data_IF_505205612289
#
_entry.id   IF_505205612289
#
_cell.length_a   1.000
_cell.length_b   1.000
_cell.length_c   1.000
_cell.angle_alpha   90.00
_cell.angle_beta   90.00
_cell.angle_gamma   90.00
#
_symmetry.space_group_name_H-M   'P 1'
#
loop_
_entity.id
_entity.type
_entity.pdbx_description
1 polymer ?
#
# COMPACT_ATOMS: atom_id res chain seq x y z
N UNK A 1 12.36 8.09 -36.55
CA UNK A 1 11.72 7.07 -35.40
C UNK A 1 12.45 6.43 -34.60
N UNK A 2 13.60 5.82 -35.29
CA UNK A 2 14.31 4.38 -34.47
C UNK A 2 15.20 4.91 -33.55
N UNK A 3 15.47 5.82 -33.16
CA UNK A 3 16.47 7.01 -32.13
C UNK A 3 15.59 6.87 -30.81
N UNK A 4 14.29 6.92 -30.42
CA UNK A 4 13.46 7.27 -29.54
C UNK A 4 12.99 5.86 -28.97
N UNK A 5 12.99 4.80 -29.82
CA UNK A 5 12.57 3.44 -29.64
C UNK A 5 14.16 2.55 -28.94
N UNK A 6 15.10 3.21 -29.21
CA UNK A 6 16.70 3.28 -28.75
C UNK A 6 16.47 3.39 -27.38
N UNK A 7 16.32 4.93 -26.88
CA UNK A 7 16.37 5.30 -25.61
C UNK A 7 15.86 4.92 -24.82
N UNK A 8 13.81 4.52 -25.15
CA UNK A 8 13.52 3.77 -24.59
C UNK A 8 14.23 2.12 -23.96
N UNK A 9 14.22 1.75 -24.83
CA UNK A 9 15.28 0.12 -24.85
C UNK A 9 16.38 0.29 -23.95
N UNK A 10 16.90 1.25 -24.24
CA UNK A 10 18.31 2.11 -23.07
C UNK A 10 17.64 2.21 -21.92
N UNK A 11 16.81 2.64 -21.79
CA UNK A 11 16.00 2.79 -20.43
C UNK A 11 15.87 1.72 -19.40
N UNK A 12 15.16 0.92 -20.26
CA UNK A 12 14.38 -0.74 -19.80
C UNK A 12 15.88 -1.62 -19.52
N UNK A 13 16.67 -1.62 -19.77
CA UNK A 13 17.93 -1.86 -19.89
C UNK A 13 18.74 -0.95 -18.80
N UNK A 14 18.72 -0.16 -18.47
CA UNK A 14 19.46 0.62 -17.31
C UNK A 14 18.59 0.10 -16.06
N UNK A 15 17.42 0.07 -16.66
CA UNK A 15 16.38 -0.10 -15.16
C UNK A 15 16.27 -1.87 -14.81
N UNK A 16 16.56 -3.06 -15.81
CA UNK A 16 17.05 -4.16 -15.59
C UNK A 16 18.18 -4.45 -14.91
N UNK A 17 19.23 -3.76 -15.38
CA UNK A 17 20.77 -3.48 -14.88
C UNK A 17 21.06 -3.08 -13.51
N UNK A 18 20.06 -1.67 -13.46
CA UNK A 18 20.06 -1.34 -11.72
C UNK A 18 19.52 -2.50 -10.82
N UNK A 19 18.53 -3.44 -11.42
CA UNK A 19 17.63 -4.13 -10.60
C UNK A 19 18.82 -5.39 -10.69
N UNK A 20 19.59 -6.29 -11.60
CA UNK A 20 20.53 -7.38 -11.64
C UNK A 20 21.72 -6.37 -10.50
N UNK A 21 22.05 -5.26 -10.38
CA UNK A 21 23.37 -4.59 -9.60
C UNK A 21 22.95 -4.94 -8.02
N UNK A 22 22.05 -4.42 -7.87
CA UNK A 22 21.20 -4.57 -6.67
C UNK A 22 20.69 -6.19 -6.22
N UNK A 23 20.46 -6.75 -7.04
CA UNK A 23 20.50 -8.38 -6.60
C UNK A 23 21.37 -8.74 -6.63
N UNK A 24 22.92 -8.34 -6.99
CA UNK A 24 24.35 -8.89 -6.83
C UNK A 24 24.83 -7.99 -5.63
N UNK A 25 24.80 -6.82 -5.30
CA UNK A 25 24.83 -6.61 -4.02
C UNK A 25 24.31 -6.59 -2.74
N UNK A 26 23.08 -7.48 -3.07
CA UNK A 26 22.38 -8.31 -1.74
C UNK A 26 22.73 -9.48 -1.83
N UNK A 27 23.00 -10.41 -2.65
CA UNK A 27 23.55 -11.78 -2.39
C UNK A 27 25.19 -11.70 -2.03
N UNK A 28 25.90 -10.37 -2.52
CA UNK A 28 27.49 -10.31 -1.93
C UNK A 28 27.24 -10.51 -0.31
N UNK A 29 26.08 -9.69 0.11
CA UNK A 29 26.31 -8.64 1.71
C UNK A 29 25.91 -10.24 2.80
N UNK A 30 25.36 -10.93 2.22
CA UNK A 30 24.59 -12.29 2.92
C UNK A 30 25.92 -13.31 3.15
N UNK A 31 26.91 -12.92 3.10
CA UNK A 31 28.20 -13.90 3.58
C UNK A 31 28.45 -14.28 5.09
N UNK A 32 27.72 -15.17 5.57
CA UNK A 32 28.20 -15.34 7.23
C UNK A 32 28.64 -14.64 7.84
N UNK A 33 28.21 -14.40 9.08
CA UNK A 33 29.02 -14.21 10.41
C UNK A 33 28.58 -15.67 10.88
N UNK A 34 29.63 -15.99 11.26
CA UNK A 34 29.73 -17.71 12.27
C UNK A 34 30.17 -16.82 13.32
N UNK A 35 29.19 -17.14 14.08
CA UNK A 35 29.69 -16.78 15.74
C UNK A 35 30.29 -18.52 15.98
N UNK A 36 31.67 -18.89 16.01
CA UNK A 36 31.88 -20.08 17.16
C UNK A 36 31.80 -19.70 18.79
N UNK A 37 30.63 -20.46 19.18
CA UNK A 37 31.00 -20.31 20.77
C UNK A 37 32.16 -22.05 20.78
N UNK A 38 33.17 -21.22 21.88
CA UNK A 38 34.03 -22.50 22.31
C UNK A 38 33.35 -23.37 23.21
N UNK A 39 32.64 -24.19 23.13
CA UNK A 39 32.44 -25.46 24.26
C UNK A 39 32.05 -26.81 23.46
N UNK A 40 32.60 -27.52 23.32
CA UNK A 40 32.40 -28.85 22.68
C UNK A 40 31.56 -29.55 23.57
N UNK A 41 30.00 -29.97 23.57
CA UNK A 41 29.49 -30.51 23.69
C UNK A 41 28.61 -31.06 22.70
N UNK A 42 28.74 -32.41 21.99
CA UNK A 42 27.71 -33.12 21.37
C UNK A 42 26.61 -34.09 21.99
N UNK A 43 25.18 -33.42 21.66
CA UNK A 43 24.01 -34.02 22.12
C UNK A 43 23.32 -34.35 20.47
N UNK A 44 23.43 -35.90 20.50
CA UNK A 44 22.40 -36.07 19.66
C UNK A 44 21.20 -36.02 20.29
N UNK A 45 20.21 -35.78 20.73
CA UNK A 45 18.93 -35.63 20.70
C UNK A 45 17.66 -35.30 19.81
N UNK A 46 16.80 -36.57 18.86
CA UNK A 46 15.71 -36.00 18.52
C UNK A 46 14.37 -35.71 19.32
N UNK A 47 13.91 -34.25 19.03
CA UNK A 47 12.43 -33.98 20.16
C UNK A 47 11.66 -33.33 18.50
N UNK A 48 10.53 -33.91 18.83
CA UNK A 48 9.36 -33.49 17.69
C UNK A 48 8.78 -31.73 17.87
N UNK A 49 8.03 -31.90 16.99
CA UNK A 49 7.57 -30.36 16.67
C UNK A 49 6.35 -29.69 17.55
N UNK A 50 7.52 -28.25 18.35
CA UNK A 50 6.06 -27.50 19.02
C UNK A 50 6.91 -26.50 19.61
N UNK A 51 6.79 -25.49 19.17
CA UNK A 51 6.53 -24.34 20.01
C UNK A 51 6.18 -23.02 19.34
N UNK A 52 5.17 -22.78 18.59
CA UNK A 52 4.19 -21.02 18.95
C UNK A 52 5.13 -20.50 19.46
N UNK A 53 5.61 -19.36 18.63
CA UNK A 53 5.96 -18.06 19.32
C UNK A 53 4.43 -17.55 18.92
N UNK A 54 3.27 -17.23 19.51
CA UNK A 54 2.13 -16.47 18.89
C UNK A 54 2.75 -14.52 19.09
N UNK A 55 2.50 -14.68 17.84
CA UNK A 55 2.50 -12.83 17.57
C UNK A 55 1.29 -12.59 18.29
N UNK A 56 1.21 -11.93 19.28
CA UNK A 56 0.24 -11.23 20.18
C UNK A 56 -1.37 -10.82 18.93
N UNK A 57 -2.21 -11.29 19.21
CA UNK A 57 -3.32 -10.87 18.61
C UNK A 57 -3.66 -9.75 19.07
N UNK A 58 -3.08 -7.96 18.42
CA UNK A 58 -3.53 -7.07 18.36
C UNK A 58 -4.62 -7.28 17.36
N UNK A 59 -5.82 -7.18 17.49
CA UNK A 59 -7.37 -6.09 16.53
C UNK A 59 -6.82 -4.85 16.36
N UNK A 60 -5.45 -4.65 15.71
CA UNK A 60 -5.16 -3.04 15.20
C UNK A 60 -5.36 -3.21 14.03
N UNK A 61 -6.89 -2.64 14.13
CA UNK A 61 -6.96 -2.73 12.20
C UNK A 61 -6.25 -1.71 11.75
N UNK A 62 -5.56 -2.07 10.80
CA UNK A 62 -4.58 -1.41 9.88
C UNK A 62 -4.13 -0.81 9.01
N UNK A 63 -5.52 0.08 9.24
CA UNK A 63 -6.02 0.55 8.40
C UNK A 63 -5.40 2.17 7.98
N UNK A 64 -5.06 2.14 6.47
CA UNK A 64 -3.73 3.04 5.90
C UNK A 64 -4.79 3.87 5.05
N UNK A 65 -4.17 5.05 4.83
CA UNK A 65 -3.79 5.77 3.39
C UNK A 65 -2.93 5.03 2.46
N UNK A 66 -3.60 4.73 1.73
CA UNK A 66 -2.43 4.52 0.03
C UNK A 66 -2.42 5.61 -0.30
N UNK A 67 -0.90 5.68 -1.09
CA UNK A 67 -0.61 6.95 -2.41
C UNK A 67 -0.20 5.96 -3.07
N UNK A 68 -0.51 5.62 -4.29
CA UNK A 68 -0.38 5.75 -5.44
C UNK A 68 0.14 6.75 -6.74
N UNK A 69 0.74 6.55 -7.07
CA UNK A 69 1.58 7.94 -7.78
C UNK A 69 2.99 7.11 -8.97
N UNK A 70 3.28 8.22 -10.30
CA UNK A 70 4.04 7.35 -10.83
C UNK A 70 5.78 7.75 -10.04
N UNK A 71 6.33 7.09 -10.47
CA UNK A 71 7.68 7.56 -10.20
C UNK A 71 8.67 9.22 -11.03
N UNK A 72 7.93 9.50 -11.75
CA UNK A 72 8.03 10.66 -12.22
C UNK A 72 7.36 11.91 -11.04
N UNK A 73 7.05 11.58 -10.18
CA UNK A 73 5.88 12.57 -9.22
C UNK A 73 6.43 11.62 -7.78
N UNK A 74 7.85 11.35 -7.74
CA UNK A 74 7.98 11.14 -6.14
C UNK A 74 8.51 11.49 -5.39
N UNK A 75 8.74 13.00 -5.48
CA UNK A 75 9.30 14.10 -4.61
C UNK A 75 7.84 14.59 -4.29
N UNK A 76 7.03 14.59 -4.60
CA UNK A 76 5.53 15.04 -4.42
C UNK A 76 4.65 14.06 -3.48
N UNK A 77 5.05 12.99 -3.98
CA UNK A 77 4.82 11.89 -2.74
C UNK A 77 5.00 11.41 -1.54
N UNK A 78 6.40 11.94 -1.43
CA UNK A 78 7.27 12.14 -0.55
C UNK A 78 6.76 13.60 0.47
N UNK A 79 6.76 14.17 -0.12
CA UNK A 79 6.63 15.38 0.73
C UNK A 79 5.15 15.21 1.44
N UNK A 80 4.27 14.71 0.60
CA UNK A 80 2.77 14.70 0.59
C UNK A 80 2.71 13.61 2.08
N UNK A 81 3.17 12.10 2.02
CA UNK A 81 3.11 11.11 2.63
C UNK A 81 3.72 11.70 3.97
N UNK A 82 4.90 12.57 3.90
CA UNK A 82 5.24 13.23 5.57
C UNK A 82 4.64 14.28 5.88
N UNK A 83 3.72 14.96 5.26
CA UNK A 83 2.81 16.07 6.12
C UNK A 83 1.31 15.19 6.54
N UNK A 84 0.67 14.06 5.98
CA UNK A 84 -0.10 13.56 6.64
C UNK A 84 0.41 12.16 7.54
N UNK A 85 1.43 11.93 7.51
CA UNK A 85 1.97 11.57 8.71
C UNK A 85 2.08 12.46 9.81
N UNK A 86 2.61 13.62 9.92
CA UNK A 86 2.74 14.58 10.56
C UNK A 86 1.36 15.18 11.62
N UNK A 87 0.12 14.88 10.72
CA UNK A 87 -0.91 15.05 11.26
C UNK A 87 -1.80 13.96 11.73
N UNK A 88 -0.78 12.86 12.04
CA UNK A 88 -1.14 11.61 12.49
C UNK A 88 -1.72 10.45 11.53
N UNK A 89 -1.73 10.16 10.32
CA UNK A 89 -2.11 9.44 9.43
C UNK A 89 -1.10 8.48 9.30
N UNK A 90 -2.02 7.25 9.62
CA UNK A 90 -0.83 5.93 8.88
C UNK A 90 -0.85 5.89 7.34
N UNK A 91 0.41 6.04 6.76
CA UNK A 91 0.22 6.40 5.25
C UNK A 91 1.20 5.38 5.01
N UNK A 92 0.65 4.12 3.68
CA UNK A 92 1.17 3.34 3.32
C UNK A 92 1.91 3.78 1.85
N UNK A 93 2.98 3.40 1.06
CA UNK A 93 3.61 3.98 -0.20
C UNK A 93 4.94 2.60 -0.44
N UNK A 94 4.96 2.93 -1.74
CA UNK A 94 5.65 1.62 -2.28
C UNK A 94 7.03 1.45 -2.02
N UNK A 95 7.86 3.39 -2.16
CA UNK A 95 9.45 2.85 -1.86
C UNK A 95 9.72 2.60 -0.41
N UNK A 96 8.80 3.01 0.20
CA UNK A 96 9.22 2.46 1.64
C UNK A 96 8.75 1.19 2.53
N UNK A 97 7.90 1.03 2.39
CA UNK A 97 6.82 -0.09 2.97
C UNK A 97 6.86 -1.58 1.63
N UNK A 98 7.87 -1.41 0.58
CA UNK A 98 8.07 -2.72 -0.25
C UNK A 98 8.98 -3.45 -0.15
N UNK A 99 10.39 -2.78 0.46
CA UNK A 99 11.62 -3.38 0.95
C UNK A 99 11.17 -4.52 2.25
N UNK A 100 10.20 -4.64 2.75
CA UNK A 100 10.02 -5.90 3.47
C UNK A 100 9.07 -7.10 3.00
N UNK A 101 8.62 -6.81 2.30
CA UNK A 101 7.94 -8.10 1.11
C UNK A 101 8.79 -8.59 0.19
N UNK A 102 8.47 -10.61 0.17
CA UNK A 102 9.18 -10.89 -0.64
C UNK A 102 8.75 -11.23 -2.02
N UNK A 103 7.07 -11.02 -1.82
CA UNK A 103 6.85 -10.94 -3.27
C UNK A 103 5.95 -9.57 -3.53
N UNK A 104 6.55 -9.12 -4.29
CA UNK A 104 6.09 -7.67 -4.86
C UNK A 104 3.93 -7.63 -4.61
N UNK A 105 4.22 -8.84 -5.56
CA UNK A 105 2.99 -8.64 -6.23
C UNK A 105 2.04 -8.60 -4.74
N UNK A 106 2.10 -9.57 -4.29
CA UNK A 106 1.29 -9.52 -2.47
C UNK A 106 1.36 -8.68 -1.60
N UNK A 107 2.61 -8.21 -1.94
CA UNK A 107 2.80 -6.74 -1.08
C UNK A 107 1.59 -5.54 -1.14
N UNK A 108 1.56 -5.47 -1.96
CA UNK A 108 0.71 -4.57 -3.29
C UNK A 108 -0.74 -4.69 -2.83
N UNK A 109 -0.81 -5.79 -3.41
CA UNK A 109 -2.25 -6.14 -3.00
C UNK A 109 -3.14 -5.84 -1.58
N UNK A 110 -2.08 -6.81 -0.40
CA UNK A 110 -2.24 -6.51 0.78
C UNK A 110 -2.31 -4.91 1.14
N UNK A 111 -1.52 -4.08 0.64
CA UNK A 111 -1.68 -2.77 0.86
C UNK A 111 -2.74 -2.04 0.40
N UNK A 112 -3.42 -1.96 -0.60
CA UNK A 112 -4.69 -2.11 -1.23
C UNK A 112 -5.88 -2.93 -0.68
N UNK A 113 -6.01 -3.62 -0.41
CA UNK A 113 -6.97 -4.35 0.72
C UNK A 113 -7.10 -3.70 1.97
N UNK A 114 -5.89 -3.65 2.76
CA UNK A 114 -5.58 -2.99 4.14
C UNK A 114 -5.84 -1.40 4.08
N UNK A 115 -5.99 -0.74 2.85
CA UNK A 115 -6.31 0.92 3.00
C UNK A 115 -7.83 0.95 3.27
N UNK A 116 -8.29 2.01 3.85
CA UNK A 116 -9.33 2.56 3.58
C UNK A 116 -9.85 3.63 2.52
N UNK A 117 -8.47 3.87 2.37
CA UNK A 117 -9.05 5.12 1.02
C UNK A 117 -7.67 4.82 0.30
N UNK A 118 -7.68 5.34 -1.11
CA UNK A 118 -6.29 5.38 -1.51
C UNK A 118 -5.97 6.68 -2.54
N UNK A 119 -5.40 7.47 -2.30
CA UNK A 119 -4.91 8.74 -2.69
C UNK A 119 -4.21 8.43 -4.28
N UNK A 120 -4.88 8.97 -5.46
CA UNK A 120 -4.02 9.05 -6.47
C UNK A 120 -3.90 9.98 -7.44
N UNK A 121 -2.34 10.03 -6.91
CA UNK A 121 -1.49 11.36 -7.70
C UNK A 121 -1.14 11.04 -9.08
N UNK A 122 -2.14 11.75 -9.99
CA UNK A 122 -2.47 11.27 -11.35
C UNK A 122 -1.64 12.22 -12.30
N UNK A 123 -1.24 12.26 -13.12
CA UNK A 123 -0.44 12.76 -14.29
C UNK A 123 -0.50 12.16 -15.60
N UNK A 124 -0.02 12.80 -16.60
CA UNK A 124 0.65 11.77 -17.76
C UNK A 124 1.56 10.71 -17.51
N UNK A 125 2.21 10.89 -16.80
CA UNK A 125 3.72 9.81 -16.47
C UNK A 125 2.63 8.39 -15.94
N UNK A 126 1.70 8.92 -14.77
CA UNK A 126 0.75 7.90 -14.09
C UNK A 126 -0.06 7.12 -15.09
N UNK A 127 -1.10 8.04 -16.24
CA UNK A 127 -1.95 7.53 -17.32
C UNK A 127 -1.30 6.58 -17.93
N UNK A 128 0.10 6.62 -18.48
CA UNK A 128 0.94 5.42 -18.93
C UNK A 128 1.94 4.92 -18.17
N UNK A 129 2.06 4.67 -17.20
CA UNK A 129 2.42 3.79 -16.39
C UNK A 129 1.87 2.54 -15.87
N UNK A 130 2.09 0.99 -16.39
CA UNK A 130 1.56 -0.10 -16.16
C UNK A 130 0.96 -0.51 -14.63
N UNK A 131 2.38 -0.44 -14.01
CA UNK A 131 1.98 -0.89 -12.66
C UNK A 131 1.22 0.17 -11.67
N UNK A 132 1.20 1.23 -12.27
CA UNK A 132 -0.11 2.39 -11.42
C UNK A 132 -1.34 1.92 -12.07
N UNK A 133 -1.39 1.67 -13.38
CA UNK A 133 -2.89 0.99 -14.18
C UNK A 133 -3.15 -0.24 -13.20
N UNK A 134 -2.36 -0.76 -12.75
CA UNK A 134 -3.33 -2.69 -12.72
C UNK A 134 -3.20 -1.83 -11.24
N UNK A 135 -2.55 -1.26 -10.23
CA UNK A 135 -2.86 -0.49 -8.89
C UNK A 135 -4.06 -0.02 -9.08
N UNK A 136 -4.33 0.88 -9.63
CA UNK A 136 -5.49 1.55 -9.88
C UNK A 136 -6.74 0.92 -10.12
N UNK A 137 -6.73 -0.27 -10.90
CA UNK A 137 -7.50 -1.02 -11.78
C UNK A 137 -8.21 -2.29 -10.63
N UNK A 138 -7.11 -2.80 -9.27
CA UNK A 138 -7.21 -3.30 -7.97
C UNK A 138 -7.79 -2.62 -7.16
N UNK A 139 -7.34 -1.61 -7.37
CA UNK A 139 -8.61 -0.56 -5.75
C UNK A 139 -9.37 -0.37 -6.31
N UNK A 140 -9.79 0.23 -7.55
CA UNK A 140 -11.35 -0.36 -7.82
C UNK A 140 -12.04 -1.27 -8.07
N UNK A 141 -11.53 -2.18 -8.29
CA UNK A 141 -12.07 -3.28 -8.12
C UNK A 141 -12.78 -4.00 -6.68
N UNK A 142 -11.77 -3.60 -6.03
CA UNK A 142 -12.08 -3.35 -4.47
C UNK A 142 -12.88 -2.45 -4.10
N UNK A 143 -13.49 -1.79 -4.65
CA UNK A 143 -14.44 -0.63 -4.45
C UNK A 143 -13.78 0.39 -3.42
N UNK A 144 -12.44 0.25 -3.81
CA UNK A 144 -11.59 1.12 -2.29
C UNK A 144 -12.24 2.60 -3.14
N UNK A 145 -12.36 3.50 -1.49
CA UNK A 145 -12.81 4.72 -2.12
C UNK A 145 -11.56 5.51 -2.78
N UNK A 146 -11.58 6.20 -3.39
CA UNK A 146 -10.57 7.12 -4.61
C UNK A 146 -10.15 8.63 -4.02
N UNK A 147 -9.16 9.11 -3.55
CA UNK A 147 -9.05 10.55 -3.93
C UNK A 147 -8.08 10.73 -4.95
N UNK A 148 -8.60 11.41 -5.82
CA UNK A 148 -8.08 11.95 -7.29
C UNK A 148 -7.18 13.32 -7.04
N UNK A 149 -6.21 13.39 -6.88
CA UNK A 149 -4.88 14.28 -6.62
C UNK A 149 -4.25 14.61 -8.05
N UNK A 150 -4.69 15.80 -8.50
CA UNK A 150 -3.75 16.34 -9.97
C UNK A 150 -2.71 17.34 -9.65
N UNK A 151 -1.57 16.11 -9.76
CA UNK A 151 -0.31 16.62 -9.67
C UNK A 151 0.41 17.42 -11.11
N UNK A 152 -0.26 16.96 -12.25
CA UNK A 152 0.45 17.76 -13.47
C UNK A 152 -0.86 19.39 -13.91
N UNK A 153 0.10 19.78 -14.11
CA UNK A 153 -0.91 21.45 -13.93
C UNK A 153 -1.36 21.06 -15.58
N UNK A 154 -2.81 21.32 -15.81
CA UNK A 154 -3.63 20.88 -16.79
C UNK A 154 -3.69 19.65 -17.40
N UNK A 155 -3.47 19.00 -16.83
CA UNK A 155 -3.43 17.16 -17.23
C UNK A 155 -5.27 17.21 -16.95
N UNK A 156 -5.35 16.95 -18.63
CA UNK A 156 -6.48 16.17 -18.24
C UNK A 156 -7.41 14.58 -18.33
N UNK A 157 -7.51 13.62 -17.60
CA UNK A 157 -7.29 12.24 -17.82
C UNK A 157 -8.03 12.05 -18.63
N UNK A 158 -7.93 10.49 -19.88
CA UNK A 158 -8.31 10.29 -20.81
C UNK A 158 -7.75 8.91 -20.56
N UNK A 159 -9.17 8.26 -21.50
CA UNK A 159 -8.90 6.85 -22.00
C UNK A 159 -9.28 6.29 -20.56
N UNK A 160 -8.25 5.14 -20.28
CA UNK A 160 -8.80 4.19 -18.94
C UNK A 160 -8.87 5.17 -17.45
N UNK A 161 -8.06 5.80 -17.37
CA UNK A 161 -8.00 6.88 -16.15
C UNK A 161 -8.96 7.74 -16.09
N UNK A 162 -9.24 8.31 -17.12
CA UNK A 162 -10.33 9.42 -17.53
C UNK A 162 -11.58 9.01 -17.39
N UNK A 163 -12.08 7.15 -17.84
CA UNK A 163 -13.45 6.73 -17.65
C UNK A 163 -13.33 5.97 -16.15
N UNK A 164 -12.29 6.03 -15.49
CA UNK A 164 -11.95 5.54 -14.15
C UNK A 164 -12.54 6.55 -13.26
N UNK A 165 -12.13 7.34 -13.54
CA UNK A 165 -12.49 9.23 -12.63
C UNK A 165 -14.30 9.37 -13.11
N UNK A 166 -14.41 9.31 -14.42
CA UNK A 166 -16.09 9.56 -14.32
C UNK A 166 -16.39 11.07 -14.25
N UNK A 167 -17.40 11.13 -13.20
CA UNK A 167 -17.49 12.41 -12.79
C UNK A 167 -16.76 12.56 -11.36
N UNK A 168 -16.07 11.86 -10.56
CA UNK A 168 -15.28 12.34 -9.67
C UNK A 168 -14.92 13.44 -9.42
N UNK A 169 -15.16 14.21 -8.36
CA UNK A 169 -14.40 15.33 -7.86
C UNK A 169 -12.79 15.05 -7.53
N UNK A 170 -11.84 16.04 -7.99
CA UNK A 170 -9.84 15.91 -7.70
C UNK A 170 -9.92 17.11 -7.34
N UNK A 171 -8.60 17.15 -5.91
CA UNK A 171 -8.05 18.35 -5.73
C UNK A 171 -7.12 18.56 -6.48
N UNK A 172 -6.91 19.67 -6.65
CA UNK A 172 -5.50 19.95 -7.42
C UNK A 172 -4.43 20.93 -6.96
N UNK A 173 -3.39 19.98 -6.42
CA UNK A 173 -2.03 20.36 -5.92
C UNK A 173 -1.11 20.75 -7.24
N UNK A 174 -1.20 20.97 -8.33
CA UNK A 174 -0.20 20.87 -9.30
C UNK A 174 0.56 22.35 -9.47
N UNK A 175 0.23 22.99 -8.01
CA UNK A 175 0.45 24.42 -8.14
C UNK A 175 0.09 25.78 -8.94
N UNK A 176 -1.34 25.05 -9.36
CA UNK A 176 -2.66 25.84 -9.86
C UNK A 176 -2.78 26.49 -8.64
N UNK A 177 -2.93 26.41 -7.24
CA UNK A 177 -3.72 26.47 -5.82
C UNK A 177 -2.47 26.62 -4.78
N UNK A 178 -2.42 27.85 -3.47
CA UNK A 178 -2.02 27.26 -2.56
C UNK A 178 -2.07 25.69 -2.30
N UNK A 179 -0.88 25.09 -1.95
CA UNK A 179 -0.85 23.78 -1.43
C UNK A 179 -1.53 23.51 -0.20
N UNK A 180 -1.27 24.68 0.76
CA UNK A 180 -1.84 24.56 2.17
C UNK A 180 -3.56 24.39 2.12
N UNK A 181 -4.38 25.43 1.32
CA UNK A 181 -5.72 24.98 1.45
C UNK A 181 -5.86 23.95 1.12
N UNK A 182 -5.45 23.11 -0.37
CA UNK A 182 -5.65 22.01 -0.76
C UNK A 182 -5.09 20.28 0.04
N UNK A 183 -4.41 20.70 1.02
CA UNK A 183 -4.16 20.29 1.76
C UNK A 183 -5.51 19.82 2.88
N UNK A 184 -5.37 21.05 3.17
CA UNK A 184 -6.82 20.72 4.24
C UNK A 184 -8.19 19.88 3.93
N UNK A 185 -8.13 20.43 2.18
CA UNK A 185 -9.04 19.61 1.50
C UNK A 185 -9.32 18.26 1.82
N UNK A 186 -7.65 18.06 1.69
CA UNK A 186 -8.11 16.70 1.30
C UNK A 186 -7.40 15.64 2.86
N UNK A 187 -7.14 16.56 3.58
CA UNK A 187 -7.35 15.68 5.57
C UNK A 187 -8.84 15.88 5.54
N UNK A 188 -9.71 16.33 4.91
CA UNK A 188 -11.37 16.33 5.14
C UNK A 188 -11.93 15.03 4.61
N UNK A 189 -11.48 14.75 3.15
CA UNK A 189 -12.07 13.77 2.61
C UNK A 189 -11.32 12.66 3.32
N UNK A 190 -10.31 12.66 3.81
CA UNK A 190 -9.41 11.28 4.03
C UNK A 190 -10.30 10.88 5.51
N UNK A 191 -10.64 12.20 6.21
CA UNK A 191 -11.40 12.29 7.33
C UNK A 191 -12.77 11.36 7.52
N UNK A 192 -13.59 11.85 6.17
CA UNK A 192 -15.04 11.31 6.22
C UNK A 192 -14.99 9.72 6.15
N UNK A 193 -13.75 9.40 5.01
CA UNK A 193 -13.76 7.99 4.56
C UNK A 193 -12.96 6.99 5.78
N UNK A 194 -12.21 7.82 6.81
CA UNK A 194 -11.97 7.55 7.81
C UNK A 194 -12.95 6.52 9.02
N UNK A 195 -14.11 7.63 9.26
CA UNK A 195 -15.41 7.50 9.62
C UNK A 195 -16.00 6.68 9.44
N UNK A 196 -16.07 6.42 8.18
CA UNK A 196 -17.40 5.27 7.14
C UNK A 196 -15.92 4.06 7.44
N UNK A 197 -14.84 4.16 7.32
CA UNK A 197 -14.31 2.34 7.62
C UNK A 197 -14.50 2.20 9.34
N UNK A 198 -14.51 3.20 10.21
CA UNK A 198 -14.89 2.94 11.40
C UNK A 198 -16.00 2.33 11.83
N UNK A 199 -16.88 3.30 11.51
CA UNK A 199 -18.45 2.46 11.69
C UNK A 199 -18.47 1.47 11.22
N UNK A 200 -17.91 1.00 9.66
CA UNK A 200 -18.13 -0.42 9.16
C UNK A 200 -17.40 -1.46 10.03
N UNK A 201 -16.73 -1.44 10.33
CA UNK A 201 -15.78 -2.40 11.14
C UNK A 201 -16.57 -2.82 12.85
N UNK A 202 -17.31 -1.54 13.41
CA UNK A 202 -17.75 -1.51 14.22
C UNK A 202 -19.24 -2.46 14.38
N UNK A 203 -20.49 -2.04 13.42
CA UNK A 203 -21.10 -2.77 13.18
C UNK A 203 -20.78 -4.37 12.78
N UNK A 204 -19.72 -5.03 12.19
CA UNK A 204 -19.58 -5.88 11.76
C UNK A 204 -18.60 -6.85 13.29
N UNK A 205 -18.43 -5.95 14.20
CA UNK A 205 -18.12 -6.57 15.36
C UNK A 205 -19.48 -6.60 16.75
N UNK A 206 -19.84 -6.26 16.20
CA UNK A 206 -21.60 -6.52 17.42
C UNK A 206 -22.05 -7.52 16.16
N UNK A 207 -22.77 -7.45 15.10
CA UNK A 207 -23.22 -8.50 14.49
C UNK A 207 -22.85 -10.27 14.97
N UNK A 208 -21.21 -10.20 14.89
CA UNK A 208 -20.39 -11.30 15.12
C UNK A 208 -20.84 -11.17 16.48
N UNK A 209 -20.73 -10.59 17.48
CA UNK A 209 -20.95 -11.07 19.13
C UNK A 209 -22.57 -11.24 19.50
N UNK A 210 -23.34 -10.73 18.42
CA UNK A 210 -24.91 -11.33 18.71
C UNK A 210 -25.10 -12.40 17.89
N UNK A 211 -24.28 -13.27 16.88
CA UNK A 211 -24.04 -14.42 16.38
C UNK A 211 -23.42 -15.41 17.35
N UNK A 212 -22.62 -15.08 17.83
CA UNK A 212 -22.21 -16.28 19.04
C UNK A 212 -22.78 -15.98 20.41
N UNK A 213 -23.65 -15.13 20.50
CA UNK A 213 -24.58 -15.19 22.08
C UNK A 213 -25.79 -16.00 21.61
N UNK A 214 -25.94 -16.30 20.37
CA UNK A 214 -27.16 -16.87 20.03
C UNK A 214 -26.80 -18.41 20.05
N UNK A 215 -25.84 -19.02 19.55
CA UNK A 215 -25.42 -20.39 19.97
C UNK A 215 -25.44 -21.07 21.33
N UNK A 216 -24.99 -20.69 22.07
CA UNK A 216 -24.70 -20.71 23.74
C UNK A 216 -26.52 -21.31 24.08
N UNK A 217 -27.49 -20.93 23.84
CA UNK A 217 -28.84 -20.43 24.15
C UNK A 217 -29.52 -22.25 23.71
N UNK A 218 -29.15 -22.85 22.78
CA UNK A 218 -29.58 -24.26 22.25
C UNK A 218 -29.08 -25.41 22.87
N UNK A 219 -28.29 -25.32 23.92
CA UNK A 219 -28.11 -26.74 24.35
C UNK A 219 -28.61 -27.18 25.60
N UNK A 220 -29.50 -26.56 26.17
CA UNK A 220 -30.24 -27.37 27.11
C UNK A 220 -31.51 -27.18 27.65
N UNK A 221 -31.85 -28.79 26.40
CA UNK A 221 -33.02 -29.26 26.69
C UNK A 221 -33.17 -30.32 26.10
N UNK A 222 -32.51 -31.65 26.74
CA UNK A 222 -32.86 -32.70 26.52
C UNK A 222 -32.99 -33.43 28.19
N UNK A 223 -34.27 -33.66 28.22
CA UNK A 223 -34.59 -34.45 29.63
C UNK A 223 -34.96 -36.18 29.68
#
# INVERSE_FOLDING_TARGET
>A
MTRFLMFTYLLFLYFIDTMKLIRKYLTASTRKVIYTNDKGVNITENISPSEEICSKGSNDTNQHVLISYSHEEKDVAINLVQLLQEKGYKVWVDYKDMLHEIDIMDGMAKAVENSFVVCILYSKSYKESFNTKCEAQYAYHEKKPLIFLRVERGYVPNGWLGFMMGTRLYIDISGKYPFEEKFIDLCQRIDEYKQISDDQTNYQSQDKMLQTGVVQECQCFSG
#
